data_IF_326774271210
#
_entry.id   IF_326774271210
#
_cell.length_a   1.000
_cell.length_b   1.000
_cell.length_c   1.000
_cell.angle_alpha   90.00
_cell.angle_beta   90.00
_cell.angle_gamma   90.00
#
_symmetry.space_group_name_H-M   'P 1'
#
loop_
_entity.id
_entity.type
_entity.pdbx_description
1 polymer ?
#
# COMPACT_ATOMS: atom_id res chain seq x y z
N UNK A 1 -8.33 11.28 -2.53
CA UNK A 1 -8.82 10.09 -2.77
C UNK A 1 -7.55 9.42 -3.45
N UNK A 2 -6.59 10.12 -3.47
CA UNK A 2 -4.83 9.68 -4.64
C UNK A 2 -4.11 9.98 -3.19
N UNK A 3 -3.89 10.28 -2.10
CA UNK A 3 -2.92 9.53 -0.87
C UNK A 3 -3.11 8.11 -0.49
N UNK A 4 -4.52 7.43 -0.34
CA UNK A 4 -4.84 5.91 0.03
C UNK A 4 -4.04 5.39 -1.18
N UNK A 5 -4.20 6.01 -2.78
CA UNK A 5 -3.78 4.50 -3.52
C UNK A 5 -1.90 4.96 -3.65
N UNK A 6 -1.57 5.79 -3.39
CA UNK A 6 -0.32 5.55 -3.13
C UNK A 6 0.09 4.89 -1.88
N UNK A 7 -0.18 5.05 -0.66
CA UNK A 7 -0.15 4.16 0.61
C UNK A 7 -0.15 2.86 0.21
N UNK A 8 -1.43 2.78 -0.46
CA UNK A 8 -1.57 1.53 -0.86
C UNK A 8 -0.48 0.61 -1.99
N UNK A 9 -0.14 1.11 -2.61
CA UNK A 9 1.13 0.68 -4.00
C UNK A 9 2.39 0.48 -3.18
N UNK A 10 2.28 1.42 -2.05
CA UNK A 10 3.50 1.49 -1.27
C UNK A 10 3.59 0.04 -0.57
N UNK A 11 2.45 -0.77 0.21
CA UNK A 11 2.56 -1.61 0.88
C UNK A 11 2.86 -2.60 -0.05
N UNK A 12 2.09 -2.79 -1.33
CA UNK A 12 2.23 -3.83 -2.45
C UNK A 12 3.59 -4.04 -2.87
N UNK A 13 4.00 -2.95 -2.82
CA UNK A 13 5.61 -2.82 -3.22
C UNK A 13 6.33 -3.05 -2.77
N UNK A 14 6.17 -2.91 -1.14
CA UNK A 14 6.91 -3.26 0.29
C UNK A 14 6.92 -5.05 0.11
N UNK A 15 6.20 -5.25 -0.09
CA UNK A 15 5.52 -7.03 0.07
C UNK A 15 6.52 -7.77 -0.77
N UNK A 16 6.29 -6.84 -2.05
CA UNK A 16 7.22 -7.75 -3.52
C UNK A 16 8.64 -7.57 -2.79
N UNK A 17 9.12 -6.59 -2.42
CA UNK A 17 10.60 -6.63 -2.34
C UNK A 17 11.07 -7.52 -1.20
N UNK A 18 9.88 -7.67 0.14
CA UNK A 18 10.29 -8.29 1.05
C UNK A 18 10.03 -9.85 0.63
N UNK A 19 9.12 -10.45 0.03
CA UNK A 19 9.27 -11.50 -0.71
C UNK A 19 10.81 -12.06 -1.89
N UNK A 20 10.87 -10.87 -2.37
CA UNK A 20 11.77 -10.95 -3.30
C UNK A 20 13.59 -10.69 -2.86
N UNK A 21 13.31 -10.19 -1.45
CA UNK A 21 14.89 -10.77 -0.22
C UNK A 21 14.74 -11.56 0.45
N UNK A 22 13.45 -12.75 0.37
CA UNK A 22 12.97 -13.62 1.06
C UNK A 22 13.13 -12.82 2.76
N UNK A 23 12.20 -11.77 3.24
CA UNK A 23 13.03 -11.47 4.42
C UNK A 23 11.26 -11.22 4.88
N UNK A 24 11.30 -11.11 6.71
CA UNK A 24 10.39 -11.58 7.35
C UNK A 24 9.72 -10.07 8.16
N UNK A 25 10.37 -9.37 7.93
CA UNK A 25 10.29 -8.29 8.34
C UNK A 25 9.14 -7.59 8.46
N UNK A 26 8.63 -7.26 9.87
CA UNK A 26 6.98 -7.11 9.62
C UNK A 26 7.04 -5.42 9.02
N UNK A 27 5.72 -5.10 8.51
CA UNK A 27 5.74 -3.71 7.17
C UNK A 27 4.26 -3.21 7.86
N UNK A 28 4.93 -1.74 8.29
CA UNK A 28 4.20 -0.46 8.86
C UNK A 28 3.38 -0.02 8.16
N UNK A 29 2.55 0.47 8.31
CA UNK A 29 1.55 1.57 7.66
C UNK A 29 0.68 2.57 8.84
N UNK A 30 0.76 3.83 8.85
CA UNK A 30 -0.19 4.54 9.31
C UNK A 30 -1.54 4.82 8.44
N UNK A 31 -1.69 4.21 7.46
CA UNK A 31 -3.11 4.22 6.82
C UNK A 31 -3.99 3.06 6.87
N UNK A 32 -4.96 3.17 7.50
CA UNK A 32 -5.84 2.26 7.93
C UNK A 32 -6.69 2.13 6.32
N UNK A 33 -6.87 2.85 5.66
CA UNK A 33 -7.59 2.35 4.65
C UNK A 33 -7.05 1.26 3.37
N UNK A 34 -5.40 1.83 3.05
CA UNK A 34 -4.44 1.21 2.26
C UNK A 34 -4.29 -0.48 3.00
N UNK A 35 -4.27 -0.52 4.22
CA UNK A 35 -4.20 -1.68 5.07
C UNK A 35 -5.19 -3.04 4.73
N UNK A 36 -6.28 -2.10 4.82
CA UNK A 36 -7.46 -2.56 4.41
C UNK A 36 -7.70 -2.96 2.79
N UNK A 37 -7.51 -2.08 1.90
CA UNK A 37 -7.45 -2.29 0.55
C UNK A 37 -6.35 -3.53 0.12
N UNK A 38 -5.51 -3.36 0.79
CA UNK A 38 -4.37 -4.57 1.03
C UNK A 38 -4.91 -6.21 1.20
N UNK A 39 -5.27 -6.05 2.67
CA UNK A 39 -6.15 -6.99 3.21
C UNK A 39 -6.97 -7.81 1.85
N UNK A 40 -8.15 -7.01 1.41
CA UNK A 40 -9.38 -6.76 0.11
C UNK A 40 -8.48 -7.26 -1.04
N UNK A 41 -7.02 -7.04 -1.12
CA UNK A 41 -6.73 -7.48 -2.77
C UNK A 41 -7.40 -6.02 -3.50
N UNK A 42 -7.83 -5.31 -2.99
CA UNK A 42 -8.89 -4.68 -3.85
C UNK A 42 -8.49 -3.13 -3.31
N UNK A 43 -8.16 -2.10 -4.51
CA UNK A 43 -8.41 -0.47 -3.69
C UNK A 43 -9.76 -0.10 -4.57
N UNK A 44 -10.45 0.34 -3.76
CA UNK A 44 -11.53 1.23 -3.48
C UNK A 44 -12.06 2.36 -3.53
N UNK A 45 -11.16 3.04 -4.77
CA UNK A 45 -11.21 4.44 -5.38
C UNK A 45 -11.99 4.71 -5.51
N UNK A 46 -12.07 6.38 -5.01
CA UNK A 46 -13.32 6.98 -5.88
C UNK A 46 -12.98 7.64 -6.62
N UNK A 47 -11.82 7.75 -7.49
CA UNK A 47 -11.35 8.89 -8.46
C UNK A 47 -11.94 8.01 -9.98
N UNK A 48 -12.35 8.99 -10.83
CA UNK A 48 -12.20 8.23 -12.35
C UNK A 48 -11.57 8.65 -12.87
N UNK A 49 -11.61 7.12 -13.37
CA UNK A 49 -10.42 7.08 -15.02
C UNK A 49 -11.15 7.95 -15.84
N UNK A 50 -9.39 8.73 -16.12
CA UNK A 50 -9.34 9.54 -17.26
C UNK A 50 -8.28 9.61 -18.28
N UNK A 51 -7.84 10.06 -19.34
CA UNK A 51 -6.66 9.82 -20.08
C UNK A 51 -5.55 10.31 -19.40
N UNK A 52 -5.57 11.72 -18.16
CA UNK A 52 -4.79 11.88 -17.41
C UNK A 52 -3.85 10.92 -16.54
N UNK A 53 -5.13 10.10 -15.82
CA UNK A 53 -4.39 9.15 -14.84
C UNK A 53 -4.36 7.51 -15.09
N UNK A 54 -4.96 7.46 -16.55
CA UNK A 54 -4.40 5.65 -17.02
C UNK A 54 -3.41 4.93 -15.86
N UNK A 55 -2.16 5.49 -16.07
CA UNK A 55 -1.32 4.97 -15.84
C UNK A 55 -1.41 4.69 -14.24
N UNK A 56 -1.90 5.34 -13.49
CA UNK A 56 -2.14 5.26 -12.57
C UNK A 56 -2.99 3.88 -11.83
N UNK A 57 -3.81 3.84 -12.39
CA UNK A 57 -4.78 2.84 -12.62
C UNK A 57 -4.51 1.42 -13.38
N UNK A 58 -3.09 1.56 -14.36
CA UNK A 58 -2.40 0.02 -14.65
C UNK A 58 -1.86 0.05 -13.38
N UNK A 59 -1.46 0.95 -12.78
CA UNK A 59 -0.05 0.13 -11.42
C UNK A 59 -1.38 -0.32 -10.35
N UNK A 60 -2.14 -0.07 -10.02
CA UNK A 60 -3.89 -0.18 -9.35
C UNK A 60 -3.85 -1.78 -9.77
N UNK A 61 -4.31 -1.95 -11.11
CA UNK A 61 -4.56 -3.10 -11.65
C UNK A 61 -2.87 -4.09 -11.46
N UNK A 62 -1.77 -3.75 -11.44
CA UNK A 62 -1.08 -4.61 -11.48
C UNK A 62 -0.40 -4.92 -10.04
N UNK A 63 -0.97 -4.27 -8.89
CA UNK A 63 -0.86 -4.30 -7.47
C UNK A 63 -2.02 -5.21 -6.90
N UNK A 64 -3.33 -5.15 -7.33
CA UNK A 64 -4.23 -5.85 -7.27
C UNK A 64 -3.98 -7.54 -7.99
N UNK A 65 -3.17 -7.67 -9.09
CA UNK A 65 -3.25 -8.64 -9.93
C UNK A 65 -1.71 -9.35 -8.77
N UNK A 66 -0.58 -8.58 -8.39
CA UNK A 66 -0.06 -9.33 -7.93
C UNK A 66 -0.24 -10.10 -6.60
N UNK A 67 -1.28 -9.14 -5.58
CA UNK A 67 -2.11 -9.56 -4.33
C UNK A 67 -2.60 -10.64 -4.82
N UNK A 68 -3.55 -11.44 -5.66
CA UNK A 68 -4.29 -12.29 -6.33
C UNK A 68 -3.66 -13.31 -6.37
N UNK A 69 -2.09 -13.05 -6.97
CA UNK A 69 -1.53 -14.74 -7.45
C UNK A 69 0.08 -14.74 -6.87
N UNK A 70 -0.02 -13.82 -5.40
CA UNK A 70 1.16 -14.64 -4.54
C UNK A 70 0.71 -14.11 -3.53
N UNK A 71 1.31 -15.23 -2.35
CA UNK A 71 1.29 -15.46 -0.66
C UNK A 71 2.29 -14.82 -0.46
N UNK A 72 1.85 -13.65 0.91
CA UNK A 72 3.22 -13.37 1.80
C UNK A 72 2.46 -13.60 3.03
N UNK A 73 3.61 -13.75 4.17
CA UNK A 73 3.82 -14.34 5.78
C UNK A 73 3.74 -13.25 6.21
N UNK A 74 4.50 -11.71 5.38
CA UNK A 74 4.78 -10.10 5.97
C UNK A 74 3.80 -10.21 6.99
N UNK A 75 3.87 -9.78 8.38
CA UNK A 75 3.21 -8.93 9.01
C UNK A 75 2.89 -7.65 8.80
N UNK A 76 1.27 -7.08 8.60
CA UNK A 76 1.29 -5.86 8.14
C UNK A 76 0.73 -5.08 9.48
N UNK A 77 1.11 -4.18 9.88
CA UNK A 77 0.71 -3.60 11.12
C UNK A 77 0.54 -2.09 10.94
N UNK A 78 -0.38 -1.35 12.03
CA UNK A 78 -0.47 -0.10 12.14
C UNK A 78 0.41 0.80 12.62
N UNK A 79 1.27 1.46 12.13
CA UNK A 79 1.61 2.72 12.97
C UNK A 79 0.93 3.34 13.84
N UNK A 80 0.74 2.92 15.10
CA UNK A 80 0.04 4.49 15.75
C UNK A 80 0.51 5.68 16.23
N UNK A 81 0.48 6.63 14.78
CA UNK A 81 0.83 8.17 14.81
C UNK A 81 0.91 9.01 16.33
N UNK A 82 -0.57 8.53 16.73
CA UNK A 82 -0.88 9.33 18.29
C UNK A 82 0.54 9.21 19.31
N UNK A 83 0.76 7.53 19.54
CA UNK A 83 1.65 7.07 20.63
C UNK A 83 3.11 7.30 19.86
N UNK A 84 3.46 7.22 18.82
CA UNK A 84 4.63 6.81 18.73
C UNK A 84 5.08 8.72 17.63
N UNK A 85 4.32 9.14 17.28
CA UNK A 85 4.57 10.27 16.17
C UNK A 85 4.36 10.10 14.44
N UNK A 86 4.91 11.03 13.49
CA UNK A 86 5.38 10.43 12.66
C UNK A 86 5.57 9.24 11.87
N UNK A 87 5.08 8.26 10.90
CA UNK A 87 5.43 7.29 10.69
C UNK A 87 7.16 7.88 9.99
N UNK A 88 8.31 6.94 10.26
CA UNK A 88 9.57 7.77 9.97
C UNK A 88 9.87 7.23 8.73
N UNK A 89 9.06 6.90 7.42
CA UNK A 89 8.62 7.32 6.44
C UNK A 89 8.00 8.46 5.89
N UNK A 90 7.46 9.44 6.22
CA UNK A 90 6.72 10.51 6.34
C UNK A 90 7.47 11.26 5.82
N UNK A 91 6.91 12.34 4.22
CA UNK A 91 7.45 13.24 3.97
C UNK A 91 7.74 14.70 4.56
N UNK A 92 7.19 14.72 5.58
CA UNK A 92 7.18 16.17 6.17
C UNK A 92 6.73 17.25 5.96
N UNK A 93 5.93 17.21 4.59
CA UNK A 93 5.56 17.98 3.70
C UNK A 93 4.11 18.71 4.44
N UNK A 94 3.67 18.45 6.00
CA UNK A 94 2.59 19.32 6.37
C UNK A 94 2.65 20.67 6.96
#
# INVERSE_FOLDING_TARGET
GTNNIGEFLAIVHALALLKQKNSQLPLYSDSRTALKWVQQKKAKTKLEKNEENEYLFELIARAENWLQNNEYSTPLLKWETEAWGEIPADFGRK
#
